data_IF_939856553650
#
_entry.id   IF_939856553650
#
_cell.length_a   1.000
_cell.length_b   1.000
_cell.length_c   1.000
_cell.angle_alpha   90.00
_cell.angle_beta   90.00
_cell.angle_gamma   90.00
#
_symmetry.space_group_name_H-M   'P 1'
#
loop_
_entity.id
_entity.type
_entity.pdbx_description
1 polymer ?
#
# COMPACT_ATOMS: atom_id res chain seq x y z
N UNK A 1 6.07 11.71 8.00
CA UNK A 1 4.53 12.06 7.18
C UNK A 1 3.46 10.82 7.67
N UNK A 2 2.50 11.37 7.93
CA UNK A 2 1.60 10.72 7.96
C UNK A 2 0.67 10.15 7.07
N UNK A 3 -0.17 9.17 7.06
CA UNK A 3 -1.02 8.47 5.69
C UNK A 3 -2.43 9.15 6.09
N UNK A 4 -2.95 9.46 5.03
CA UNK A 4 -4.54 9.87 4.67
C UNK A 4 -5.16 8.56 5.17
N UNK A 5 -6.53 8.95 5.61
CA UNK A 5 -7.11 8.18 6.10
C UNK A 5 -7.97 7.39 4.92
N UNK A 6 -8.03 7.67 3.82
CA UNK A 6 -8.49 7.46 2.67
C UNK A 6 -7.51 6.23 2.41
N UNK A 7 -6.20 6.47 2.51
CA UNK A 7 -5.10 5.49 1.83
C UNK A 7 -5.33 4.56 2.51
N UNK A 8 -5.44 4.79 3.46
CA UNK A 8 -5.32 3.83 5.10
C UNK A 8 -6.66 2.99 4.91
N UNK A 9 -7.88 3.24 4.32
CA UNK A 9 -8.92 2.74 4.05
C UNK A 9 -8.60 1.64 3.20
N UNK A 10 -8.14 1.73 1.87
CA UNK A 10 -8.08 1.48 0.27
C UNK A 10 -6.56 0.46 0.77
N UNK A 11 -5.92 0.34 1.86
CA UNK A 11 -4.53 -0.07 1.98
C UNK A 11 -5.04 -1.48 2.99
N UNK A 12 -5.92 -0.96 3.78
CA UNK A 12 -6.78 -2.13 4.54
C UNK A 12 -7.72 -3.33 3.52
N UNK A 13 -8.13 -2.60 2.57
CA UNK A 13 -9.14 -3.45 1.65
C UNK A 13 -8.31 -4.15 1.11
N UNK A 14 -7.26 -3.74 0.93
CA UNK A 14 -5.99 -4.47 -0.19
C UNK A 14 -5.31 -5.73 0.81
N UNK A 15 -5.09 -5.32 1.91
CA UNK A 15 -4.56 -6.58 2.70
C UNK A 15 -5.51 -7.64 2.62
N UNK A 16 -6.58 -7.31 2.96
CA UNK A 16 -7.40 -8.41 3.08
C UNK A 16 -7.84 -8.78 1.70
N UNK A 17 -7.87 -8.44 0.49
CA UNK A 17 -7.82 -9.03 -0.93
C UNK A 17 -6.78 -9.62 -0.81
N UNK A 18 -5.59 -10.11 -0.82
CA UNK A 18 -4.05 -10.71 -0.58
C UNK A 18 -4.60 -11.59 0.71
N UNK A 19 -5.19 -11.74 1.36
CA UNK A 19 -5.18 -12.60 2.58
C UNK A 19 -3.92 -12.21 3.72
N UNK A 20 -3.73 -10.90 3.71
CA UNK A 20 -2.41 -10.61 4.27
C UNK A 20 -2.30 -9.85 5.31
N UNK A 21 -1.38 -9.82 6.74
CA UNK A 21 -2.19 -9.08 7.75
C UNK A 21 -1.52 -7.50 7.50
N UNK A 22 -1.80 -6.45 7.68
CA UNK A 22 -1.45 -5.03 7.30
C UNK A 22 0.32 -4.95 7.45
N UNK A 23 0.52 -5.25 8.90
CA UNK A 23 1.89 -5.55 8.75
C UNK A 23 3.13 -6.22 8.27
N UNK A 24 2.54 -7.28 7.64
CA UNK A 24 2.77 -8.25 6.97
C UNK A 24 3.45 -6.99 5.41
N UNK A 25 1.87 -6.39 4.89
CA UNK A 25 2.04 -6.08 3.70
C UNK A 25 2.65 -4.63 3.32
N UNK A 26 2.88 -4.08 4.56
CA UNK A 26 3.77 -2.79 4.90
C UNK A 26 4.82 -2.84 4.80
N UNK A 27 5.73 -4.67 5.91
CA UNK A 27 7.01 -4.70 5.67
C UNK A 27 7.38 -5.34 4.12
N UNK A 28 6.76 -5.97 3.35
CA UNK A 28 7.11 -6.30 2.11
C UNK A 28 7.11 -4.85 1.14
N UNK A 29 6.01 -3.35 1.38
CA UNK A 29 6.28 -2.36 0.61
C UNK A 29 7.58 -1.68 1.56
N UNK A 30 7.87 -1.96 2.43
CA UNK A 30 9.44 -1.41 3.13
C UNK A 30 10.54 -2.07 2.54
N UNK A 31 10.46 -3.42 2.38
CA UNK A 31 11.52 -4.07 1.62
C UNK A 31 11.55 -3.50 0.48
N UNK A 32 10.80 -3.55 -0.51
CA UNK A 32 10.82 -3.10 -1.85
C UNK A 32 11.04 -1.99 -2.23
N UNK A 33 11.03 -0.39 -1.28
CA UNK A 33 10.31 1.01 -1.76
C UNK A 33 12.29 1.21 -1.93
N UNK A 34 13.00 0.74 -1.62
CA UNK A 34 14.51 1.10 -1.98
C UNK A 34 14.62 2.52 -0.12
N UNK A 35 15.58 3.12 -0.74
CA UNK A 35 16.44 4.29 0.39
C UNK A 35 15.60 5.96 0.31
N UNK A 36 14.95 5.76 -1.32
CA UNK A 36 14.61 7.03 -1.51
C UNK A 36 12.84 7.80 -0.68
N UNK A 37 12.73 7.04 -0.72
CA UNK A 37 10.97 7.23 -0.19
C UNK A 37 10.69 6.84 1.10
N UNK A 38 9.95 7.78 1.94
CA UNK A 38 9.45 7.06 3.33
C UNK A 38 8.41 6.20 3.17
N UNK A 39 7.89 4.93 3.92
CA UNK A 39 7.02 3.84 4.10
C UNK A 39 5.89 4.56 3.95
N UNK A 40 5.33 5.79 4.23
CA UNK A 40 4.06 6.81 3.91
C UNK A 40 3.67 6.63 2.28
N UNK A 41 4.89 7.22 1.73
CA UNK A 41 4.78 7.68 0.65
C UNK A 41 4.73 5.91 -0.22
N UNK A 42 5.41 5.10 0.14
CA UNK A 42 5.32 3.96 -1.13
C UNK A 42 3.83 3.16 -0.36
N UNK A 43 3.38 3.55 0.61
CA UNK A 43 1.89 2.70 0.73
C UNK A 43 1.04 3.32 -0.37
N UNK A 44 1.08 5.02 -0.22
CA UNK A 44 -0.09 5.59 -1.43
C UNK A 44 0.82 5.54 -2.93
N UNK A 45 1.71 5.15 -3.33
CA UNK A 45 2.40 4.29 -4.87
C UNK A 45 1.86 2.95 -4.63
N UNK A 46 1.75 2.20 -3.90
CA UNK A 46 1.06 1.05 -3.71
C UNK A 46 -0.26 0.36 -4.02
N UNK A 47 -1.14 1.60 -3.68
CA UNK A 47 -2.63 1.46 -2.96
C UNK A 47 -2.56 2.33 -4.62
N UNK A 48 -2.19 3.23 -5.33
CA UNK A 48 -2.40 4.00 -6.34
C UNK A 48 -2.58 2.61 -7.51
N UNK A 49 -1.30 2.08 -7.57
CA UNK A 49 -0.74 0.83 -8.80
C UNK A 49 -2.05 -0.45 -8.40
N UNK A 50 -2.50 -0.86 -7.54
CA UNK A 50 -3.64 -1.75 -7.04
C UNK A 50 -4.84 -1.37 -7.99
N UNK A 51 -5.48 0.22 -7.33
CA UNK A 51 -6.82 0.59 -7.58
C UNK A 51 -6.70 0.63 -9.38
N UNK A 52 -5.56 0.92 -10.08
CA UNK A 52 -5.44 1.62 -11.50
C UNK A 52 -5.41 -0.12 -12.31
N UNK A 53 -4.83 -0.90 -11.22
CA UNK A 53 -4.46 -2.45 -12.20
C UNK A 53 -5.96 -2.81 -12.10
N UNK A 54 -6.88 -2.80 -11.15
CA UNK A 54 -8.27 -2.85 -11.35
C UNK A 54 -9.40 -2.61 -12.09
N UNK A 55 -9.18 -1.32 -12.14
CA UNK A 55 -9.70 -0.01 -13.31
C UNK A 55 -9.85 -0.64 -14.60
N UNK A 56 -8.27 -1.35 -14.76
CA UNK A 56 -7.95 -0.98 -16.67
C UNK A 56 -8.36 -2.50 -16.64
N UNK A 57 -8.91 -3.27 -15.78
CA UNK A 57 -9.55 -4.77 -16.05
C UNK A 57 -11.38 -5.14 -15.82
#
# INVERSE_FOLDING_TARGET
>A
MSLEEAFWNEFRAIARAEGKALNALAAEIDETRGLEAGLASAIRVYVLKYVKARADG
#
